data_IF_709494617366
#
_entry.id   IF_709494617366
#
_cell.length_a   1.000
_cell.length_b   1.000
_cell.length_c   1.000
_cell.angle_alpha   90.00
_cell.angle_beta   90.00
_cell.angle_gamma   90.00
#
_symmetry.space_group_name_H-M   'P 1'
#
loop_
_entity.id
_entity.type
_entity.pdbx_description
1 polymer ?
#
# COMPACT_ATOMS: atom_id res chain seq x y z
N UNK A 1 75.69 -14.30 -45.32
CA UNK A 1 74.90 -13.17 -43.91
C UNK A 1 73.81 -12.76 -44.61
N UNK A 2 72.81 -12.88 -43.22
CA UNK A 2 71.65 -12.43 -43.54
C UNK A 2 70.89 -11.31 -44.54
N UNK A 3 70.00 -11.63 -45.28
CA UNK A 3 69.66 -10.80 -45.99
C UNK A 3 68.07 -9.67 -44.96
N UNK A 4 68.42 -8.27 -45.62
CA UNK A 4 67.36 -7.00 -45.49
C UNK A 4 65.89 -7.35 -45.68
N UNK A 5 64.67 -6.94 -44.66
CA UNK A 5 63.09 -6.97 -45.38
C UNK A 5 62.75 -5.74 -46.22
N UNK A 6 62.34 -5.56 -47.27
CA UNK A 6 61.19 -4.74 -47.91
C UNK A 6 60.45 -4.19 -47.05
N UNK A 7 60.49 -3.35 -47.73
CA UNK A 7 59.19 -1.96 -46.90
C UNK A 7 58.13 -2.40 -47.37
N UNK A 8 56.61 -2.19 -46.89
CA UNK A 8 55.37 -2.39 -46.92
C UNK A 8 54.99 -1.10 -47.67
N UNK A 9 53.81 -1.52 -48.96
CA UNK A 9 53.14 -0.54 -49.85
C UNK A 9 51.72 0.02 -49.06
N UNK A 10 51.25 0.52 -49.99
CA UNK A 10 50.34 1.92 -49.65
C UNK A 10 48.76 0.97 -49.01
N UNK A 11 47.91 1.59 -48.07
CA UNK A 11 47.11 1.08 -47.35
C UNK A 11 45.85 1.33 -48.20
N UNK A 12 44.46 0.43 -48.15
CA UNK A 12 43.47 0.22 -48.30
C UNK A 12 42.60 0.72 -47.11
N UNK A 13 41.64 1.49 -47.35
CA UNK A 13 40.73 2.08 -47.04
C UNK A 13 39.45 0.82 -46.37
N UNK A 14 39.26 0.93 -45.14
CA UNK A 14 38.60 0.19 -44.29
C UNK A 14 37.31 -0.09 -44.54
N UNK A 15 36.94 -1.05 -44.64
CA UNK A 15 35.79 -1.65 -45.30
C UNK A 15 35.26 -2.35 -43.87
N UNK A 16 33.57 -1.36 -42.82
CA UNK A 16 33.50 -1.96 -42.29
C UNK A 16 32.82 -3.29 -42.18
N UNK A 17 33.01 -4.39 -41.29
CA UNK A 17 33.02 -5.73 -41.65
C UNK A 17 31.42 -6.03 -42.02
N UNK A 18 31.02 -7.21 -42.99
CA UNK A 18 29.75 -7.59 -43.53
C UNK A 18 28.38 -8.11 -42.30
N UNK A 19 29.45 -8.04 -41.11
CA UNK A 19 28.52 -9.14 -40.01
C UNK A 19 27.40 -7.68 -39.36
N UNK A 20 27.74 -6.89 -39.49
CA UNK A 20 26.93 -5.72 -39.00
C UNK A 20 25.75 -4.45 -39.67
N UNK A 21 25.70 -5.19 -41.10
CA UNK A 21 24.76 -4.83 -41.86
C UNK A 21 23.36 -4.85 -41.34
N UNK A 22 23.07 -6.62 -40.84
CA UNK A 22 21.46 -6.79 -40.52
C UNK A 22 20.94 -5.82 -39.26
N UNK A 23 21.68 -5.38 -38.46
CA UNK A 23 21.66 -4.36 -37.43
C UNK A 23 21.18 -2.84 -37.21
N UNK A 24 22.20 -2.42 -38.54
CA UNK A 24 21.71 -1.19 -38.97
C UNK A 24 20.40 -0.73 -39.49
N UNK A 25 20.44 -2.08 -40.07
CA UNK A 25 18.78 -2.00 -40.68
C UNK A 25 17.72 -2.00 -39.88
N UNK A 26 17.88 -2.82 -38.88
CA UNK A 26 16.77 -2.94 -37.22
C UNK A 26 16.89 -1.36 -36.72
N UNK A 27 17.80 -1.09 -36.54
CA UNK A 27 18.22 -0.18 -35.76
C UNK A 27 17.21 1.55 -36.76
N UNK A 28 17.50 1.25 -38.20
CA UNK A 28 17.16 2.75 -39.00
C UNK A 28 15.39 2.61 -38.89
N UNK A 29 15.36 1.14 -39.33
CA UNK A 29 14.03 1.12 -39.34
C UNK A 29 12.79 1.22 -37.73
N UNK A 30 13.82 0.82 -36.90
CA UNK A 30 13.21 1.58 -35.33
C UNK A 30 13.06 2.65 -35.09
N UNK A 31 13.86 3.71 -35.53
CA UNK A 31 13.72 5.33 -35.64
C UNK A 31 13.31 6.08 -36.70
N UNK A 32 12.67 5.14 -37.36
CA UNK A 32 12.12 5.45 -38.68
C UNK A 32 10.54 5.55 -38.19
N UNK A 33 10.19 4.51 -37.24
CA UNK A 33 8.70 3.97 -36.71
C UNK A 33 8.62 5.21 -35.62
N UNK A 34 10.03 5.35 -35.13
CA UNK A 34 9.80 5.98 -33.55
C UNK A 34 9.01 7.69 -34.65
N UNK A 35 10.04 8.24 -35.35
CA UNK A 35 10.04 9.15 -35.95
C UNK A 35 8.28 9.42 -36.42
N UNK A 36 7.85 8.68 -37.04
CA UNK A 36 7.08 8.69 -37.90
C UNK A 36 4.99 8.68 -36.75
N UNK A 37 5.50 8.01 -35.53
CA UNK A 37 5.10 7.80 -34.48
C UNK A 37 4.69 9.16 -34.02
N UNK A 38 5.90 9.70 -33.09
CA UNK A 38 6.29 11.01 -32.74
C UNK A 38 6.21 12.46 -33.51
N UNK A 39 5.54 12.05 -34.79
CA UNK A 39 5.39 13.08 -35.72
C UNK A 39 3.86 13.05 -35.52
N UNK A 40 3.43 12.08 -36.09
CA UNK A 40 1.67 12.10 -35.86
C UNK A 40 1.29 11.78 -34.38
N UNK A 41 1.98 12.04 -33.67
CA UNK A 41 1.08 12.16 -31.96
C UNK A 41 1.72 13.92 -31.97
N UNK A 42 1.88 14.57 -32.18
CA UNK A 42 2.48 15.96 -32.47
C UNK A 42 1.37 16.43 -33.47
N UNK A 43 1.07 15.49 -34.40
CA UNK A 43 -0.02 16.22 -35.45
C UNK A 43 -1.29 16.08 -34.71
N UNK A 44 -1.62 14.60 -33.68
CA UNK A 44 -2.94 14.47 -33.21
C UNK A 44 -3.38 15.34 -32.09
N UNK A 45 -2.35 16.18 -31.75
CA UNK A 45 -2.93 17.48 -30.60
C UNK A 45 -2.77 18.79 -30.87
N UNK A 46 -3.44 18.65 -32.35
CA UNK A 46 -4.42 19.79 -32.40
C UNK A 46 -4.95 20.18 -31.45
N UNK A 47 -4.92 21.59 -30.86
CA UNK A 47 -5.49 22.79 -29.97
C UNK A 47 -7.13 22.19 -30.54
N UNK A 48 -8.29 21.13 -29.80
CA UNK A 48 -9.56 21.85 -29.90
C UNK A 48 -9.92 23.20 -29.08
N UNK A 49 -10.79 24.52 -29.51
CA UNK A 49 -10.85 25.97 -28.67
C UNK A 49 -11.94 25.27 -27.47
N UNK A 50 -11.88 25.78 -26.62
CA UNK A 50 -12.91 25.00 -25.66
C UNK A 50 -13.95 25.75 -26.00
N UNK A 51 -15.24 25.33 -25.98
CA UNK A 51 -16.65 25.81 -25.83
C UNK A 51 -16.66 26.85 -24.41
N UNK A 52 -16.82 28.31 -24.38
CA UNK A 52 -17.73 28.55 -23.57
C UNK A 52 -18.78 28.67 -22.90
N UNK A 53 -18.92 27.85 -21.64
CA UNK A 53 -19.82 27.83 -20.72
C UNK A 53 -20.54 29.16 -20.76
N UNK A 54 -21.87 28.73 -21.49
CA UNK A 54 -23.30 30.09 -21.60
C UNK A 54 -23.20 29.84 -19.81
N UNK A 55 -23.40 31.04 -19.36
CA UNK A 55 -24.11 31.72 -17.96
C UNK A 55 -25.53 31.20 -17.91
N UNK A 56 -25.43 30.15 -16.85
CA UNK A 56 -27.07 29.29 -16.87
C UNK A 56 -27.23 29.70 -15.40
N UNK A 57 -28.06 30.88 -15.39
CA UNK A 57 -28.66 31.48 -13.95
C UNK A 57 -28.75 30.43 -13.00
N UNK A 58 -28.18 29.71 -12.05
CA UNK A 58 -28.25 29.10 -10.88
C UNK A 58 -29.13 29.56 -9.89
N UNK A 59 -30.52 29.41 -9.68
CA UNK A 59 -31.51 30.19 -8.68
C UNK A 59 -30.69 29.40 -7.60
N UNK A 60 -30.29 30.25 -7.09
CA UNK A 60 -30.10 29.31 -5.31
C UNK A 60 -31.58 29.45 -4.30
N UNK A 61 -31.70 28.10 -4.33
CA UNK A 61 -32.74 27.84 -3.14
C UNK A 61 -32.40 28.57 -2.32
N UNK A 62 -33.52 30.05 -2.05
CA UNK A 62 -33.13 30.46 -0.82
C UNK A 62 -33.96 29.53 0.64
N UNK A 63 -32.59 29.24 1.59
CA UNK A 63 -33.19 28.65 3.25
C UNK A 63 -34.12 29.60 4.08
N UNK A 64 -35.67 29.36 3.48
CA UNK A 64 -36.66 30.06 4.02
C UNK A 64 -36.31 29.38 5.85
N UNK A 65 -36.47 30.09 6.84
CA UNK A 65 -37.00 30.27 8.46
C UNK A 65 -37.03 28.57 9.08
N UNK A 66 -36.22 28.30 9.71
CA UNK A 66 -36.43 27.81 10.81
C UNK A 66 -36.34 29.00 12.31
N UNK A 67 -37.07 29.89 12.21
CA UNK A 67 -37.09 30.54 13.20
C UNK A 67 -38.23 30.08 14.04
N UNK A 68 -37.36 29.54 15.62
CA UNK A 68 -37.80 28.97 17.33
C UNK A 68 -38.77 30.43 17.42
N UNK A 69 -39.71 29.99 17.86
CA UNK A 69 -41.20 30.92 18.66
C UNK A 69 -40.46 31.17 19.76
N UNK A 70 -40.47 32.71 19.98
CA UNK A 70 -41.14 33.22 21.50
C UNK A 70 -41.45 34.94 21.03
N UNK A 71 -42.92 34.48 22.05
CA UNK A 71 -43.34 36.46 21.81
C UNK A 71 -42.90 37.10 22.92
N UNK A 72 -42.60 37.93 22.83
CA UNK A 72 -42.42 39.50 23.90
C UNK A 72 -42.06 40.71 23.48
N UNK A 73 -43.00 40.95 23.34
CA UNK A 73 -43.53 42.64 23.30
C UNK A 73 -42.59 43.52 22.93
N UNK A 74 -42.79 44.62 21.65
CA UNK A 74 -42.76 46.03 21.77
C UNK A 74 -41.48 46.67 22.63
N UNK A 75 -41.19 47.67 21.57
CA UNK A 75 -41.53 49.89 21.68
C UNK A 75 -40.53 49.94 20.49
N UNK A 76 -41.42 50.97 19.39
CA UNK A 76 -40.65 52.34 19.09
C UNK A 76 -39.14 52.36 19.27
N UNK A 77 -38.49 53.22 17.58
CA UNK A 77 -37.85 54.25 17.86
C UNK A 77 -36.88 54.05 16.69
N UNK A 78 -36.95 54.72 15.69
CA UNK A 78 -36.44 56.26 15.11
C UNK A 78 -35.41 55.19 14.05
N UNK A 79 -35.21 55.91 12.59
CA UNK A 79 -34.47 55.82 11.67
C UNK A 79 -32.88 55.99 11.77
N UNK A 80 -32.00 55.29 11.59
CA UNK A 80 -30.83 55.44 11.44
C UNK A 80 -30.06 54.75 9.97
N UNK A 81 -29.94 55.31 8.81
CA UNK A 81 -29.18 55.14 8.23
C UNK A 81 -27.93 54.79 8.46
N UNK A 82 -27.79 53.24 8.41
CA UNK A 82 -26.31 53.18 8.52
C UNK A 82 -25.91 51.73 7.96
N UNK A 83 -24.41 52.14 7.14
CA UNK A 83 -23.86 51.66 6.02
C UNK A 83 -23.98 50.02 6.36
N UNK A 84 -24.68 49.12 5.22
CA UNK A 84 -24.24 47.76 5.12
C UNK A 84 -22.61 47.41 4.97
N UNK A 85 -22.46 47.46 6.49
CA UNK A 85 -20.98 46.52 6.42
C UNK A 85 -21.02 45.32 5.89
N UNK A 86 -20.50 44.66 4.66
CA UNK A 86 -19.72 43.35 4.48
C UNK A 86 -19.40 43.01 5.60
N UNK A 87 -20.21 42.26 6.66
CA UNK A 87 -19.41 41.74 7.82
C UNK A 87 -19.32 40.19 6.96
N UNK A 88 -17.79 40.14 6.82
CA UNK A 88 -17.10 39.17 6.40
C UNK A 88 -16.64 38.21 7.77
N UNK A 89 -18.10 37.73 7.80
CA UNK A 89 -17.66 36.53 9.12
C UNK A 89 -16.35 35.43 8.64
N UNK A 90 -15.48 35.71 9.26
CA UNK A 90 -14.37 34.23 8.52
C UNK A 90 -15.14 32.93 8.72
N UNK A 91 -14.74 32.02 7.51
CA UNK A 91 -15.89 31.40 8.10
C UNK A 91 -15.13 30.11 9.18
N UNK A 92 -15.78 29.98 10.14
CA UNK A 92 -15.91 29.40 11.54
C UNK A 92 -15.51 28.19 10.93
N UNK A 93 -14.33 27.55 11.54
CA UNK A 93 -13.88 26.52 11.65
C UNK A 93 -15.24 25.45 11.58
N UNK A 94 -15.42 24.23 11.55
CA UNK A 94 -16.60 23.50 11.74
C UNK A 94 -16.26 23.03 13.02
N UNK A 95 -17.22 22.68 13.90
CA UNK A 95 -17.90 22.01 15.30
C UNK A 95 -16.45 21.29 15.24
N UNK A 96 -15.86 20.74 16.03
CA UNK A 96 -13.91 20.20 15.72
C UNK A 96 -14.78 18.91 16.40
N UNK A 97 -15.88 18.51 17.01
CA UNK A 97 -15.93 17.53 17.02
C UNK A 97 -16.88 16.50 15.72
N UNK A 98 -16.87 17.16 14.29
CA UNK A 98 -16.72 16.40 13.17
C UNK A 98 -15.87 15.91 12.89
N UNK A 99 -14.82 15.81 13.38
CA UNK A 99 -13.03 15.19 13.11
C UNK A 99 -13.29 14.52 14.05
N UNK A 100 -13.85 13.87 15.14
CA UNK A 100 -13.17 13.05 16.21
C UNK A 100 -13.89 11.62 15.95
N UNK A 101 -12.99 10.83 15.59
CA UNK A 101 -12.84 9.06 15.74
C UNK A 101 -12.58 9.27 16.83
N UNK A 102 -13.40 7.86 17.19
CA UNK A 102 -12.74 7.01 18.70
C UNK A 102 -11.41 6.45 18.62
N UNK A 103 -10.57 7.02 19.52
CA UNK A 103 -8.90 6.70 19.66
C UNK A 103 -8.97 5.64 21.08
N UNK A 104 -10.32 5.44 21.67
CA UNK A 104 -10.17 4.40 22.57
C UNK A 104 -10.83 3.10 22.28
N UNK A 105 -10.25 2.41 22.54
CA UNK A 105 -11.10 0.69 22.07
C UNK A 105 -11.36 0.10 23.65
N UNK A 106 -12.02 -0.84 23.65
CA UNK A 106 -11.81 -1.92 24.38
C UNK A 106 -10.67 -2.30 25.21
N UNK A 107 -10.99 -3.04 25.87
CA UNK A 107 -9.64 -3.98 26.94
C UNK A 107 -8.90 -5.17 25.83
N UNK A 108 -7.68 -4.89 25.62
CA UNK A 108 -6.67 -5.71 24.64
C UNK A 108 -7.09 -7.26 24.65
N UNK A 109 -7.43 -7.54 23.93
CA UNK A 109 -7.24 -9.28 24.01
C UNK A 109 -6.11 -9.75 23.52
N UNK A 110 -5.46 -10.79 23.94
CA UNK A 110 -3.97 -11.27 23.75
C UNK A 110 -3.75 -11.76 22.24
N UNK A 111 -2.99 -12.18 21.64
CA UNK A 111 -2.99 -11.66 20.04
C UNK A 111 -3.18 -13.64 19.75
N UNK A 112 -2.79 -14.27 20.47
CA UNK A 112 -2.99 -15.46 20.57
C UNK A 112 -4.57 -15.86 20.56
N UNK A 113 -4.81 -15.28 21.24
CA UNK A 113 -6.89 -14.87 21.19
C UNK A 113 -7.71 -14.84 20.08
N UNK A 114 -7.01 -13.93 19.89
CA UNK A 114 -7.64 -12.96 18.46
C UNK A 114 -8.18 -13.46 17.45
N UNK A 115 -7.77 -15.17 16.48
CA UNK A 115 -8.55 -16.06 16.42
C UNK A 115 -9.70 -16.69 16.44
N UNK A 116 -9.28 -17.20 17.98
CA UNK A 116 -10.87 -17.68 18.24
C UNK A 116 -11.60 -16.93 18.76
N UNK A 117 -11.48 -15.43 19.26
CA UNK A 117 -12.08 -14.76 19.21
C UNK A 117 -13.56 -14.38 17.91
N UNK A 118 -12.69 -13.99 17.34
CA UNK A 118 -13.10 -13.36 15.51
C UNK A 118 -14.09 -14.96 15.38
N UNK A 119 -13.39 -16.26 15.23
CA UNK A 119 -14.92 -17.07 14.76
C UNK A 119 -15.59 -17.62 15.56
N UNK A 120 -16.07 -17.05 17.48
CA UNK A 120 -16.63 -17.20 18.17
C UNK A 120 -17.69 -16.03 18.04
N UNK A 121 -16.95 -14.67 17.07
CA UNK A 121 -18.15 -13.69 17.44
C UNK A 121 -18.52 -13.45 16.32
N UNK A 122 -17.81 -13.92 14.62
CA UNK A 122 -18.48 -14.04 13.12
C UNK A 122 -18.72 -15.30 12.57
N UNK A 123 -18.16 -16.42 13.24
CA UNK A 123 -18.21 -17.31 12.41
C UNK A 123 -18.86 -19.14 13.32
N UNK A 124 -19.79 -18.39 14.34
CA UNK A 124 -20.35 -19.27 15.10
C UNK A 124 -19.09 -20.35 15.92
N UNK A 125 -17.68 -20.23 16.11
CA UNK A 125 -16.95 -20.95 16.59
C UNK A 125 -16.41 -21.71 15.86
N UNK A 126 -16.69 -21.86 14.80
CA UNK A 126 -16.02 -22.68 13.43
C UNK A 126 -15.48 -21.84 12.27
N UNK A 127 -13.99 -22.64 11.87
CA UNK A 127 -13.39 -21.68 10.59
C UNK A 127 -14.51 -21.66 9.68
N UNK A 128 -14.40 -20.37 8.80
CA UNK A 128 -14.61 -20.44 7.09
C UNK A 128 -14.55 -21.31 6.31
N UNK A 129 -13.68 -21.98 6.50
CA UNK A 129 -13.00 -22.62 5.47
C UNK A 129 -13.23 -24.15 5.86
N UNK A 130 -14.17 -24.46 7.28
CA UNK A 130 -14.25 -25.91 7.47
C UNK A 130 -15.83 -26.12 5.99
N UNK A 131 -15.39 -27.46 5.86
CA UNK A 131 -16.20 -27.92 4.82
C UNK A 131 -16.02 -27.09 3.08
N UNK A 132 -15.51 -26.09 3.06
CA UNK A 132 -15.65 -24.95 2.38
C UNK A 132 -14.37 -25.79 0.91
N UNK A 133 -14.41 -25.50 -0.51
CA UNK A 133 -16.01 -24.95 -0.85
C UNK A 133 -16.75 -25.95 -1.34
N UNK A 134 -18.33 -25.82 -1.00
CA UNK A 134 -19.11 -26.73 -1.09
C UNK A 134 -19.26 -27.40 -3.10
N UNK A 135 -19.77 -28.08 -3.30
CA UNK A 135 -19.73 -28.74 -4.78
C UNK A 135 -20.50 -27.91 -5.40
N UNK A 136 -21.38 -27.07 -4.76
CA UNK A 136 -22.32 -25.96 -6.03
C UNK A 136 -21.67 -25.12 -6.21
N UNK A 137 -20.80 -24.34 -4.62
CA UNK A 137 -19.90 -23.25 -5.20
C UNK A 137 -18.72 -23.46 -5.78
N UNK A 138 -18.17 -24.55 -5.89
CA UNK A 138 -17.20 -24.70 -6.58
C UNK A 138 -17.35 -24.90 -8.22
N UNK A 139 -18.62 -25.13 -8.18
CA UNK A 139 -18.52 -25.17 -9.82
C UNK A 139 -18.81 -23.55 -10.44
N UNK A 140 -19.00 -22.65 -9.83
CA UNK A 140 -19.05 -21.25 -9.94
C UNK A 140 -17.70 -20.80 -9.92
N UNK A 141 -16.68 -20.72 -9.49
CA UNK A 141 -15.42 -20.80 -8.77
C UNK A 141 -14.55 -20.32 -10.67
N UNK A 142 -13.61 -19.57 -10.69
CA UNK A 142 -12.71 -19.66 -11.67
C UNK A 142 -11.64 -20.73 -10.52
N UNK A 143 -10.58 -21.18 -11.45
CA UNK A 143 -9.73 -22.19 -11.03
C UNK A 143 -8.78 -21.30 -10.27
N UNK A 144 -8.72 -21.57 -8.64
CA UNK A 144 -8.39 -20.79 -8.10
C UNK A 144 -6.62 -20.68 -7.91
N UNK A 145 -6.19 -19.48 -8.36
CA UNK A 145 -4.63 -19.03 -8.31
C UNK A 145 -3.56 -18.79 -6.80
N UNK A 146 -2.67 -19.76 -6.78
CA UNK A 146 -1.61 -19.22 -6.35
C UNK A 146 -1.26 -17.58 -5.86
N UNK A 147 -1.00 -17.28 -7.10
CA UNK A 147 -0.94 -15.73 -7.23
C UNK A 147 -1.92 -15.02 -7.48
N UNK A 148 -3.07 -14.76 -6.73
CA UNK A 148 -4.25 -14.04 -7.45
C UNK A 148 -4.15 -12.58 -7.79
N UNK A 149 -5.31 -12.17 -8.74
CA UNK A 149 -4.76 -10.77 -9.06
C UNK A 149 -4.78 -9.90 -7.60
N UNK A 150 -4.10 -8.95 -7.56
CA UNK A 150 -3.41 -7.98 -6.66
C UNK A 150 -2.25 -6.64 -7.09
N UNK A 151 -2.67 -5.62 -6.84
CA UNK A 151 -1.90 -4.48 -7.24
C UNK A 151 -0.63 -3.88 -6.45
N UNK A 152 0.32 -3.97 -6.67
CA UNK A 152 1.70 -3.41 -5.24
C UNK A 152 1.54 -4.65 -4.32
N UNK A 153 0.91 -5.08 -4.96
CA UNK A 153 0.73 -6.60 -3.25
C UNK A 153 2.04 -7.61 -2.99
N UNK A 154 3.08 -7.41 -4.04
CA UNK A 154 4.54 -7.94 -3.43
C UNK A 154 6.08 -7.40 -3.56
N UNK A 155 5.47 -5.69 -3.16
CA UNK A 155 6.37 -4.55 -2.85
C UNK A 155 7.33 -4.85 -2.17
N UNK A 156 8.65 -4.40 -1.64
CA UNK A 156 9.54 -5.01 -0.96
C UNK A 156 9.18 -4.28 0.19
N UNK A 157 8.16 -3.09 0.28
CA UNK A 157 7.74 -2.99 1.97
C UNK A 157 6.90 -3.72 2.77
N UNK A 158 6.62 -4.73 2.02
CA UNK A 158 5.57 -5.80 3.13
C UNK A 158 7.09 -6.18 3.69
N UNK A 159 7.48 -7.42 2.65
CA UNK A 159 8.67 -7.80 3.88
C UNK A 159 9.65 -7.32 5.00
N UNK A 160 10.30 -5.78 4.21
CA UNK A 160 10.20 -4.77 5.28
C UNK A 160 9.72 -4.17 6.38
N UNK A 161 8.57 -4.29 6.24
CA UNK A 161 7.94 -3.68 7.44
C UNK A 161 7.39 -5.13 8.76
N UNK A 162 7.10 -6.24 7.64
CA UNK A 162 7.13 -7.66 8.59
C UNK A 162 8.16 -8.03 9.48
N UNK A 163 9.73 -8.34 8.55
CA UNK A 163 11.06 -8.10 9.24
C UNK A 163 11.35 -7.25 10.33
N UNK A 164 10.54 -6.22 10.33
CA UNK A 164 11.33 -4.80 10.98
C UNK A 164 10.04 -5.02 12.35
N UNK A 165 8.92 -5.33 11.89
CA UNK A 165 7.14 -5.07 13.12
C UNK A 165 7.24 -6.66 13.40
N UNK A 166 8.00 -7.63 12.79
CA UNK A 166 7.37 -9.36 13.41
C UNK A 166 6.14 -9.78 13.93
N UNK A 167 4.87 -8.89 13.29
CA UNK A 167 3.56 -8.82 13.45
C UNK A 167 3.27 -9.99 14.29
N UNK A 168 2.34 -10.37 15.52
CA UNK A 168 1.48 -11.53 15.47
C UNK A 168 -0.15 -11.40 15.12
N UNK A 169 -0.44 -10.11 15.07
CA UNK A 169 -1.59 -9.61 14.11
C UNK A 169 -1.30 -8.69 12.70
N UNK A 170 -2.06 -9.23 11.56
CA UNK A 170 -2.17 -8.34 11.00
C UNK A 170 -3.39 -7.76 10.21
N UNK A 171 -3.55 -6.38 9.51
CA UNK A 171 -5.20 -6.06 9.31
C UNK A 171 -4.82 -5.45 8.11
N UNK A 172 -5.61 -6.15 7.19
CA UNK A 172 -5.72 -5.50 5.75
C UNK A 172 -6.70 -4.71 5.27
N UNK A 173 -6.93 -4.02 4.88
CA UNK A 173 -8.20 -3.23 3.76
C UNK A 173 -8.11 -2.79 2.64
N UNK A 174 -9.26 -3.27 1.95
CA UNK A 174 -9.38 -3.79 0.62
C UNK A 174 -8.47 -5.19 -0.01
N UNK A 175 -9.24 -6.34 0.91
CA UNK A 175 -8.30 -7.81 0.70
C UNK A 175 -8.68 -8.12 -0.98
N UNK A 176 -9.59 -7.62 -1.40
CA UNK A 176 -10.17 -8.32 -2.89
C UNK A 176 -9.77 -9.87 -3.36
N UNK A 177 -9.25 -10.33 -4.16
CA UNK A 177 -8.37 -11.47 -3.97
C UNK A 177 -7.72 -12.12 -3.41
N UNK A 178 -6.91 -11.38 -2.59
CA UNK A 178 -6.03 -11.86 -1.32
C UNK A 178 -4.32 -11.79 -1.56
N UNK A 179 -4.14 -11.07 -3.05
CA UNK A 179 -2.61 -11.07 -3.68
C UNK A 179 -1.82 -10.74 -2.48
N UNK A 180 -2.14 -9.94 -1.45
CA UNK A 180 -1.59 -9.12 -0.51
C UNK A 180 -1.48 -9.65 0.17
N UNK A 181 -2.57 -10.35 0.81
CA UNK A 181 -2.44 -11.23 2.34
C UNK A 181 -1.74 -12.56 2.08
N UNK A 182 -1.69 -13.11 1.07
CA UNK A 182 -1.29 -14.78 0.69
C UNK A 182 0.58 -14.50 0.50
N UNK A 183 0.94 -12.89 -0.31
CA UNK A 183 2.37 -12.24 -0.22
C UNK A 183 2.60 -12.77 1.56
N UNK A 184 2.14 -11.33 2.16
CA UNK A 184 2.47 -11.40 3.63
C UNK A 184 2.20 -12.44 4.49
N UNK A 185 1.64 -13.62 4.04
CA UNK A 185 1.40 -15.08 4.79
C UNK A 185 2.82 -15.73 4.66
N UNK A 186 3.14 -16.03 3.01
CA UNK A 186 4.79 -16.47 2.15
C UNK A 186 5.39 -15.68 3.40
N UNK A 187 5.86 -14.46 3.11
CA UNK A 187 6.86 -13.63 3.58
C UNK A 187 7.05 -13.80 5.34
N UNK A 188 6.20 -14.13 5.75
CA UNK A 188 5.83 -14.79 7.44
C UNK A 188 6.11 -15.85 7.55
N UNK A 189 6.09 -16.74 6.58
CA UNK A 189 6.32 -18.26 6.87
C UNK A 189 7.84 -18.54 7.01
N UNK A 190 8.06 -17.58 5.49
CA UNK A 190 9.93 -17.45 5.29
C UNK A 190 10.38 -16.85 6.75
N UNK A 191 10.25 -16.15 7.30
CA UNK A 191 10.61 -15.53 8.54
C UNK A 191 10.44 -16.46 10.07
N UNK A 192 9.71 -17.30 9.98
CA UNK A 192 9.18 -18.06 10.54
C UNK A 192 8.61 -17.71 11.46
N UNK A 193 7.32 -16.86 11.32
CA UNK A 193 6.36 -16.19 11.79
C UNK A 193 5.01 -16.62 11.37
N UNK A 194 3.95 -16.44 12.19
CA UNK A 194 2.39 -17.00 12.06
C UNK A 194 1.36 -16.08 12.65
N UNK A 195 1.73 -14.79 11.86
CA UNK A 195 0.55 -14.00 12.34
C UNK A 195 -1.18 -14.31 11.89
N UNK A 196 -1.56 -13.73 12.34
CA UNK A 196 -3.20 -13.50 12.32
C UNK A 196 -3.20 -12.68 11.37
N UNK A 197 -4.04 -12.51 9.73
CA UNK A 197 -4.09 -11.97 8.83
C UNK A 197 -5.40 -11.70 8.76
N UNK A 198 -6.13 -10.69 8.94
CA UNK A 198 -7.24 -10.28 9.12
C UNK A 198 -7.71 -9.60 7.88
N UNK A 199 -8.43 -9.90 7.07
CA UNK A 199 -8.46 -9.54 5.58
C UNK A 199 -10.10 -8.70 5.57
N UNK A 200 -10.03 -7.32 6.28
CA UNK A 200 -11.23 -7.10 5.75
C UNK A 200 -11.73 -6.25 4.81
N UNK A 201 -12.62 -6.49 4.04
CA UNK A 201 -13.29 -6.43 2.55
C UNK A 201 -14.72 -6.69 2.29
N UNK A 202 -15.63 -5.90 2.23
CA UNK A 202 -17.11 -6.35 1.99
C UNK A 202 -17.19 -7.25 1.04
N UNK A 203 -16.58 -7.59 0.20
CA UNK A 203 -16.32 -8.55 -0.81
C UNK A 203 -16.99 -8.36 -2.21
N UNK A 204 -18.03 -7.39 -2.19
CA UNK A 204 -18.53 -7.23 -3.06
C UNK A 204 -18.28 -5.85 -4.43
N UNK A 205 -16.98 -5.67 -4.06
CA UNK A 205 -16.13 -4.48 -5.29
C UNK A 205 -17.00 -3.31 -5.09
N UNK A 206 -15.97 -2.58 -6.16
CA UNK A 206 -17.08 -1.11 -6.35
C UNK A 206 -17.94 -1.27 -7.54
N UNK A 207 -18.60 -0.26 -7.68
CA UNK A 207 -19.60 -0.66 -8.97
C UNK A 207 -18.43 -0.73 -10.06
N UNK A 208 -19.15 -1.47 -11.17
CA UNK A 208 -18.59 -1.32 -12.51
C UNK A 208 -16.85 -2.13 -12.53
N UNK A 209 -16.54 -2.62 -11.99
CA UNK A 209 -15.30 -3.20 -11.28
C UNK A 209 -14.74 -4.57 -12.08
N UNK A 210 -16.13 -5.33 -12.21
CA UNK A 210 -16.49 -6.43 -13.63
C UNK A 210 -15.76 -5.80 -14.75
N UNK A 211 -16.12 -4.54 -15.39
CA UNK A 211 -15.73 -4.06 -16.66
C UNK A 211 -13.84 -4.28 -16.86
N UNK A 212 -13.17 -4.33 -15.98
CA UNK A 212 -12.10 -4.72 -15.83
C UNK A 212 -11.26 -5.49 -15.83
N UNK A 213 -12.55 -6.30 -14.59
CA UNK A 213 -11.79 -8.08 -14.05
C UNK A 213 -12.69 -9.18 -14.71
N UNK A 214 -13.49 -9.20 -15.55
CA UNK A 214 -14.00 -10.23 -15.77
C UNK A 214 -13.47 -11.78 -16.06
N UNK A 215 -12.17 -11.52 -15.94
CA UNK A 215 -11.39 -13.11 -16.46
C UNK A 215 -10.71 -13.25 -14.78
N UNK A 216 -10.42 -12.31 -13.83
CA UNK A 216 -10.27 -12.30 -12.57
C UNK A 216 -11.22 -13.11 -11.56
N UNK A 217 -12.54 -12.42 -11.69
CA UNK A 217 -13.44 -12.95 -10.61
C UNK A 217 -14.66 -13.58 -11.86
N UNK A 218 -15.81 -14.89 -11.20
CA UNK A 218 -16.38 -15.36 -11.29
C UNK A 218 -17.62 -14.37 -11.73
N UNK A 219 -18.18 -14.94 -13.01
CA UNK A 219 -19.49 -13.71 -13.02
C UNK A 219 -20.46 -14.04 -12.42
N UNK A 220 -21.63 -12.52 -11.99
CA UNK A 220 -22.15 -12.59 -11.08
C UNK A 220 -23.20 -13.32 -10.66
N UNK A 221 -24.15 -13.79 -9.79
CA UNK A 221 -25.05 -14.49 -9.31
C UNK A 221 -25.92 -14.07 -8.71
N UNK A 222 -27.26 -13.81 -9.09
CA UNK A 222 -28.24 -12.98 -8.40
C UNK A 222 -27.97 -12.23 -7.52
N UNK A 223 -26.74 -11.36 -7.50
CA UNK A 223 -26.78 -10.08 -6.86
C UNK A 223 -25.62 -10.44 -6.43
N UNK A 224 -24.90 -11.39 -6.19
CA UNK A 224 -23.26 -12.17 -5.19
C UNK A 224 -22.22 -11.59 -6.85
N UNK A 225 -21.35 -11.46 -5.60
CA UNK A 225 -20.12 -10.37 -6.30
C UNK A 225 -19.01 -11.84 -6.66
N UNK A 226 -19.42 -12.90 -5.65
CA UNK A 226 -18.90 -13.97 -5.40
C UNK A 226 -17.18 -13.84 -5.32
N UNK A 227 -17.21 -12.69 -5.07
CA UNK A 227 -16.05 -12.53 -4.48
C UNK A 227 -15.03 -12.88 -3.32
N UNK A 228 -16.05 -13.27 -2.63
CA UNK A 228 -15.59 -13.71 -0.90
C UNK A 228 -15.08 -15.03 -1.68
N UNK A 229 -15.95 -15.73 -2.05
CA UNK A 229 -15.74 -17.53 -2.11
C UNK A 229 -14.51 -17.53 -3.41
N UNK A 230 -13.95 -17.04 -3.77
CA UNK A 230 -13.43 -16.82 -4.58
C UNK A 230 -11.83 -16.32 -4.07
N UNK A 231 -12.08 -15.35 -2.98
CA UNK A 231 -10.72 -15.33 -2.28
C UNK A 231 -10.70 -16.62 -0.94
N UNK A 232 -11.58 -16.63 -0.85
CA UNK A 232 -11.46 -18.17 0.30
C UNK A 232 -10.65 -18.93 -0.19
N UNK A 233 -10.97 -19.58 -1.87
CA UNK A 233 -10.93 -20.85 -2.54
C UNK A 233 -9.05 -20.23 -3.00
N UNK A 234 -8.71 -19.13 -3.37
CA UNK A 234 -7.26 -18.66 -3.17
C UNK A 234 -6.37 -19.11 -2.03
N UNK A 235 -7.00 -18.48 -0.88
CA UNK A 235 -6.34 -19.06 0.86
C UNK A 235 -6.22 -20.77 0.82
N UNK A 236 -7.36 -21.15 0.45
CA UNK A 236 -7.47 -22.76 0.66
C UNK A 236 -6.43 -23.31 -0.41
N UNK A 237 -6.09 -22.94 -1.47
CA UNK A 237 -5.50 -23.53 -2.88
C UNK A 237 -3.61 -22.86 -2.49
N UNK A 238 -3.71 -21.97 -2.00
CA UNK A 238 -2.23 -21.22 -1.74
C UNK A 238 -2.03 -22.22 0.10
N UNK A 239 -2.66 -22.64 0.94
CA UNK A 239 -2.47 -23.59 2.17
C UNK A 239 -2.29 -24.82 1.83
N UNK A 240 -2.98 -25.21 0.95
CA UNK A 240 -2.62 -27.11 0.07
C UNK A 240 -1.22 -26.91 -0.36
N UNK A 241 -0.78 -25.84 -1.14
CA UNK A 241 0.44 -26.02 -1.70
C UNK A 241 2.11 -25.89 -0.79
N UNK A 242 1.67 -25.54 0.58
CA UNK A 242 2.87 -25.30 1.59
C UNK A 242 2.91 -27.06 2.22
N UNK A 243 2.65 -28.20 2.40
CA UNK A 243 3.13 -29.50 2.44
C UNK A 243 3.57 -29.66 3.65
N UNK A 244 4.23 -29.28 4.44
CA UNK A 244 4.82 -29.28 5.76
C UNK A 244 4.38 -29.36 7.05
N UNK A 245 3.43 -29.38 7.60
CA UNK A 245 2.65 -29.61 9.07
C UNK A 245 1.53 -30.48 9.38
N UNK A 246 1.38 -31.60 9.74
CA UNK A 246 1.07 -33.04 9.77
C UNK A 246 -0.50 -31.90 10.92
N UNK A 247 0.07 -30.82 11.92
CA UNK A 247 -1.07 -31.02 12.91
C UNK A 247 -0.89 -30.02 13.37
N UNK A 248 -1.66 -28.24 12.77
CA UNK A 248 -2.00 -27.19 13.43
C UNK A 248 -3.74 -27.03 13.26
N UNK A 249 -4.38 -27.66 14.09
CA UNK A 249 -6.09 -27.67 13.87
C UNK A 249 -6.64 -26.32 13.74
N UNK A 250 -6.93 -25.84 12.99
CA UNK A 250 -6.78 -26.41 11.65
C UNK A 250 -7.24 -24.97 10.71
N UNK A 251 -6.62 -24.61 9.77
CA UNK A 251 -7.21 -23.98 8.40
C UNK A 251 -6.38 -22.68 8.65
N UNK A 252 -6.20 -21.72 7.51
CA UNK A 252 -5.50 -20.66 6.78
C UNK A 252 -5.57 -19.40 8.17
N UNK A 253 -4.56 -19.03 8.31
CA UNK A 253 -4.27 -17.88 9.28
C UNK A 253 -4.97 -16.57 8.65
N UNK A 254 -5.10 -16.12 7.15
CA UNK A 254 -5.72 -15.48 6.17
C UNK A 254 -7.03 -15.78 6.79
N UNK A 255 -7.87 -14.64 7.53
CA UNK A 255 -9.20 -14.68 7.96
C UNK A 255 -10.49 -13.76 7.05
N UNK A 256 -11.01 -13.89 6.52
CA UNK A 256 -12.01 -12.78 5.89
C UNK A 256 -12.92 -12.25 6.85
N UNK A 257 -12.57 -10.93 6.82
CA UNK A 257 -14.18 -10.42 7.65
C UNK A 257 -14.76 -9.51 6.41
N UNK A 258 -15.67 -10.46 6.07
CA UNK A 258 -16.59 -9.65 4.82
C UNK A 258 -17.72 -8.65 5.59
N UNK A 259 -17.39 -7.23 5.50
CA UNK A 259 -18.06 -6.11 6.01
C UNK A 259 -17.13 -5.01 6.00
N UNK A 260 -17.46 -3.78 5.54
CA UNK A 260 -17.48 -2.46 4.86
C UNK A 260 -16.41 -2.58 6.07
N UNK A 261 -14.73 -1.82 5.61
CA UNK A 261 -13.84 -0.99 6.63
C UNK A 261 -14.29 -0.54 7.83
N UNK A 262 -15.52 0.04 7.75
CA UNK A 262 -15.56 1.23 8.85
C UNK A 262 -16.59 -0.02 9.92
N UNK A 263 -17.17 -0.60 9.69
CA UNK A 263 -18.03 -1.94 10.40
C UNK A 263 -16.77 -2.65 11.05
N UNK A 264 -16.17 -3.20 10.18
CA UNK A 264 -15.49 -4.07 11.18
C UNK A 264 -14.36 -3.40 12.10
N UNK A 265 -13.87 -2.13 11.48
CA UNK A 265 -12.74 -1.68 12.24
C UNK A 265 -13.33 -0.98 13.04
N UNK A 266 -14.64 -0.88 13.49
CA UNK A 266 -15.65 -0.16 14.43
C UNK A 266 -15.60 -1.63 15.49
N UNK A 267 -15.85 -2.74 15.10
CA UNK A 267 -16.30 -4.23 16.10
C UNK A 267 -14.81 -4.63 16.34
N UNK A 268 -13.94 -4.17 15.65
CA UNK A 268 -12.24 -4.84 16.45
C UNK A 268 -12.11 -4.17 17.33
N UNK A 269 -12.17 -2.54 17.10
CA UNK A 269 -12.25 -1.49 18.17
C UNK A 269 -12.87 -2.10 19.92
N UNK A 270 -14.45 -2.02 19.30
CA UNK A 270 -15.01 -2.67 20.35
C UNK A 270 -14.83 -3.80 20.95
N UNK A 271 -14.55 -4.89 20.12
CA UNK A 271 -14.22 -6.18 20.87
C UNK A 271 -12.86 -6.27 21.49
N UNK A 272 -11.76 -5.25 21.57
CA UNK A 272 -10.56 -4.61 22.13
C UNK A 272 -9.26 -5.80 21.14
N UNK A 273 -9.77 -6.10 19.77
CA UNK A 273 -8.55 -6.59 19.11
C UNK A 273 -8.05 -5.67 18.09
N UNK A 274 -6.60 -5.50 18.66
CA UNK A 274 -5.80 -4.87 17.86
C UNK A 274 -4.47 -5.41 17.17
N UNK A 275 -4.10 -4.37 16.01
CA UNK A 275 -3.26 -5.10 15.03
C UNK A 275 -1.51 -3.99 15.06
N UNK A 276 -0.78 -5.43 15.04
CA UNK A 276 0.84 -4.66 15.23
C UNK A 276 1.06 -3.63 13.44
N UNK A 277 0.33 -4.28 12.71
CA UNK A 277 0.62 -4.36 11.24
C UNK A 277 -0.59 -3.32 10.60
N UNK A 278 -1.12 -2.86 9.87
CA UNK A 278 -1.75 -1.89 9.04
C UNK A 278 -1.50 -1.93 7.64
N UNK A 279 -2.21 -2.25 6.79
CA UNK A 279 -2.46 -2.06 5.85
C UNK A 279 -3.64 -1.25 5.27
N UNK A 280 -3.63 -0.48 4.86
CA UNK A 280 -4.64 0.39 3.71
C UNK A 280 -4.71 0.26 2.43
N UNK A 281 -5.62 -0.29 1.56
CA UNK A 281 -5.46 -0.56 0.17
C UNK A 281 -7.24 -0.82 -0.44
N UNK A 282 -7.81 0.49 0.38
CA UNK A 282 -9.72 -0.23 -0.17
C UNK A 282 -10.01 1.24 -0.68
N UNK A 283 -10.72 1.81 -0.12
CA UNK A 283 -11.15 3.54 -0.98
C UNK A 283 -10.10 4.52 -1.21
N UNK A 284 -10.16 4.63 -2.90
CA UNK A 284 -9.31 5.57 -3.31
C UNK A 284 -9.76 7.05 -3.69
N UNK A 285 -10.24 7.36 -3.17
CA UNK A 285 -11.06 8.68 -2.74
C UNK A 285 -10.84 9.21 -1.14
N UNK A 286 -10.85 10.34 -1.24
CA UNK A 286 -10.32 11.26 0.05
C UNK A 286 -11.48 10.77 1.67
N UNK A 287 -12.68 10.73 1.12
CA UNK A 287 -13.41 10.61 1.96
C UNK A 287 -12.99 9.18 3.03
N UNK A 288 -13.15 8.43 1.86
CA UNK A 288 -12.95 6.83 2.15
C UNK A 288 -11.59 6.43 2.80
N UNK A 289 -10.40 6.87 2.26
CA UNK A 289 -9.35 7.00 2.83
C UNK A 289 -9.36 7.47 4.09
N UNK A 290 -9.90 8.70 4.44
CA UNK A 290 -9.72 9.46 5.48
C UNK A 290 -10.41 8.45 6.59
N UNK A 291 -11.34 8.13 6.63
CA UNK A 291 -12.15 7.22 7.39
C UNK A 291 -11.15 6.19 7.41
N UNK A 292 -10.86 5.48 6.28
CA UNK A 292 -10.11 4.36 6.79
C UNK A 292 -8.78 4.08 7.88
N UNK A 293 -8.16 5.51 7.30
CA UNK A 293 -6.74 5.68 8.15
C UNK A 293 -7.22 6.05 9.58
N UNK A 294 -8.24 6.80 10.15
CA UNK A 294 -8.40 6.93 11.18
C UNK A 294 -8.83 6.16 12.30
N UNK A 295 -10.07 5.23 11.29
CA UNK A 295 -10.68 3.84 12.08
C UNK A 295 -9.14 3.52 12.01
N UNK A 296 -8.62 2.97 11.08
CA UNK A 296 -7.23 1.80 11.74
C UNK A 296 -6.70 2.50 12.68
N UNK A 297 -6.35 3.90 12.79
CA UNK A 297 -5.04 4.44 13.93
C UNK A 297 -6.22 3.82 15.38
N UNK A 298 -7.16 4.16 15.22
CA UNK A 298 -7.49 3.18 16.52
C UNK A 298 -7.35 1.84 16.91
N UNK A 299 -7.37 1.23 15.82
CA UNK A 299 -6.96 -0.36 16.58
C UNK A 299 -5.83 -0.54 16.42
N UNK A 300 -4.06 0.13 15.93
CA UNK A 300 -3.30 -0.47 15.83
C UNK A 300 -3.12 -0.12 17.58
N UNK A 301 -1.83 -0.96 17.59
CA UNK A 301 -1.28 -1.07 18.74
C UNK A 301 -0.64 -0.10 18.85
N UNK A 302 0.12 0.76 19.75
CA UNK A 302 0.60 1.62 20.41
C UNK A 302 2.58 0.95 19.82
N UNK A 303 3.57 1.47 19.11
CA UNK A 303 5.00 0.69 18.66
C UNK A 303 4.47 0.10 16.92
N UNK A 304 2.99 -0.37 17.02
CA UNK A 304 2.59 -0.75 15.58
C UNK A 304 2.87 0.26 14.41
N UNK A 305 2.80 -0.37 13.13
CA UNK A 305 3.04 0.45 11.85
C UNK A 305 1.99 0.11 11.02
N UNK A 306 1.07 1.67 10.29
CA UNK A 306 0.56 1.42 9.58
C UNK A 306 0.87 2.13 8.37
N UNK A 307 1.08 0.96 6.97
CA UNK A 307 0.90 1.68 5.75
C UNK A 307 -0.28 1.33 4.72
N UNK A 308 -0.09 2.01 3.36
CA UNK A 308 -0.60 1.90 2.40
C UNK A 308 -0.53 2.29 1.17
N UNK A 309 -1.39 1.41 0.15
CA UNK A 309 -1.16 1.53 -1.37
C UNK A 309 -1.31 2.99 -1.70
N UNK A 310 -1.53 2.82 -3.19
CA UNK A 310 -2.05 3.93 -4.22
C UNK A 310 -1.05 5.62 -3.53
N UNK A 311 -0.18 5.22 -3.02
CA UNK A 311 0.87 6.34 -3.33
C UNK A 311 1.97 6.71 -4.45
N UNK A 312 2.09 7.93 -4.74
CA UNK A 312 2.61 8.15 -6.51
C UNK A 312 1.67 7.19 -7.62
N UNK A 313 0.62 6.57 -7.65
CA UNK A 313 -0.15 6.17 -8.44
C UNK A 313 -0.88 6.83 -9.32
N UNK A 314 -1.78 6.43 -10.29
CA UNK A 314 -2.88 7.20 -11.19
C UNK A 314 -3.77 6.96 -9.90
N UNK A 315 -3.98 6.75 -8.76
CA UNK A 315 -5.05 7.15 -8.20
C UNK A 315 -4.51 7.84 -6.83
N UNK A 316 -3.00 8.44 -6.37
CA UNK A 316 -2.33 9.28 -5.73
C UNK A 316 -3.52 10.85 -5.48
N UNK A 317 -3.36 11.27 -6.60
CA UNK A 317 -4.60 12.84 -6.11
C UNK A 317 -6.07 12.41 -6.53
N UNK A 318 -6.39 11.14 -6.45
CA UNK A 318 -7.72 11.13 -6.10
C UNK A 318 -7.92 11.17 -4.97
N UNK A 319 -7.56 10.86 -3.93
CA UNK A 319 -7.83 11.29 -2.38
C UNK A 319 -6.91 10.73 -1.38
N UNK A 320 -5.84 9.48 -1.58
CA UNK A 320 -5.05 8.63 -0.39
C UNK A 320 -3.97 9.92 -0.14
N UNK A 321 -3.20 10.03 -0.78
CA UNK A 321 -2.40 11.09 -0.45
C UNK A 321 -2.75 12.31 0.04
N UNK A 322 -3.64 13.40 0.08
CA UNK A 322 -4.30 14.06 1.03
C UNK A 322 -5.08 13.66 1.98
N UNK A 323 -5.41 12.40 2.31
CA UNK A 323 -5.83 11.93 3.72
C UNK A 323 -4.94 11.59 4.00
N UNK A 324 -4.04 10.52 4.08
CA UNK A 324 -2.41 10.66 4.63
C UNK A 324 -1.64 11.72 4.95
N UNK A 325 -1.48 12.92 4.41
CA UNK A 325 -0.55 13.74 4.76
C UNK A 325 -1.37 14.58 5.55
N UNK A 326 -3.00 15.03 5.75
CA UNK A 326 -3.66 15.56 6.49
C UNK A 326 -3.84 15.07 8.23
N UNK A 327 -4.41 13.39 8.00
CA UNK A 327 -3.78 12.76 8.86
C UNK A 327 -2.74 12.56 9.66
N UNK A 328 -1.03 12.81 8.68
CA UNK A 328 -0.04 12.78 9.75
C UNK A 328 -0.12 14.36 10.40
N UNK A 329 -0.09 15.08 9.31
CA UNK A 329 -0.02 16.94 10.25
C UNK A 329 -1.09 16.80 11.27
N UNK A 330 -1.89 16.22 11.78
CA UNK A 330 -3.27 16.74 12.59
C UNK A 330 -2.10 15.70 14.31
N UNK A 331 -1.41 14.31 13.66
CA UNK A 331 -1.10 13.25 14.57
C UNK A 331 0.49 13.44 14.62
N UNK A 332 0.96 14.77 13.94
CA UNK A 332 2.57 14.91 14.24
C UNK A 332 3.21 14.06 13.62
N UNK A 333 2.68 13.35 13.09
CA UNK A 333 3.60 12.21 11.84
C UNK A 333 4.12 12.60 11.19
N UNK A 334 5.00 11.82 10.16
CA UNK A 334 6.21 12.03 9.05
C UNK A 334 5.30 10.91 8.19
N UNK A 335 4.63 11.47 7.13
CA UNK A 335 4.68 10.36 5.68
C UNK A 335 6.10 9.36 5.15
N UNK A 336 6.33 8.56 5.17
CA UNK A 336 7.63 8.29 4.23
C UNK A 336 6.83 7.51 3.02
N UNK A 337 6.89 7.67 1.77
CA UNK A 337 7.31 7.21 0.94
C UNK A 337 8.07 5.97 0.65
N UNK A 338 7.30 4.80 0.07
CA UNK A 338 8.13 3.43 0.58
C UNK A 338 7.47 3.02 -1.12
N UNK A 339 8.48 3.32 -2.60
CA UNK A 339 7.39 2.68 -3.98
C UNK A 339 6.00 3.05 -3.98
N UNK A 340 5.25 2.58 -4.53
CA UNK A 340 3.83 3.08 -4.49
C UNK A 340 2.60 2.93 -3.11
N UNK A 341 3.59 2.94 -2.50
CA UNK A 341 3.45 2.51 -0.98
C UNK A 341 3.72 3.94 -0.28
N UNK A 342 2.91 4.30 0.81
CA UNK A 342 3.04 5.25 2.35
C UNK A 342 3.00 4.86 3.38
N UNK A 343 4.38 5.36 4.14
CA UNK A 343 4.14 4.27 5.83
C UNK A 343 4.12 5.50 6.21
N UNK A 344 3.86 5.12 7.47
CA UNK A 344 3.36 6.22 9.14
C UNK A 344 4.24 5.41 10.55
N UNK A 345 5.53 6.49 10.68
CA UNK A 345 6.28 5.72 11.72
C UNK A 345 5.44 5.32 12.87
N UNK A 346 5.99 4.61 13.39
CA UNK A 346 5.76 3.20 14.78
C UNK A 346 4.30 4.10 15.80
N UNK A 347 3.11 4.17 16.00
CA UNK A 347 1.93 4.60 16.95
C UNK A 347 2.94 5.00 18.37
N UNK A 348 2.58 6.21 18.65
CA UNK A 348 3.05 6.50 20.19
C UNK A 348 2.24 5.57 21.19
N UNK A 349 2.99 5.34 22.33
CA UNK A 349 2.43 4.75 23.69
C UNK A 349 1.04 6.17 23.83
N UNK A 350 0.36 5.49 24.86
CA UNK A 350 -0.76 6.48 25.36
C UNK A 350 0.55 6.84 26.62
N UNK A 351 0.12 7.97 26.79
CA UNK A 351 0.51 8.69 28.13
C UNK A 351 2.16 9.05 27.96
N UNK A 352 3.42 9.70 27.52
CA UNK A 352 4.42 10.20 27.80
C UNK A 352 5.35 9.06 28.78
N UNK A 353 6.55 8.55 28.11
CA UNK A 353 7.68 7.94 28.75
C UNK A 353 7.48 6.60 29.36
N UNK A 354 6.89 5.54 28.91
CA UNK A 354 7.39 4.33 29.20
C UNK A 354 7.74 3.33 28.31
N UNK A 355 8.38 2.56 27.53
CA UNK A 355 8.56 1.63 26.85
C UNK A 355 8.88 2.03 25.42
N UNK A 356 10.45 2.90 25.92
CA UNK A 356 11.71 3.67 25.03
C UNK A 356 12.37 2.30 24.47
N UNK A 357 12.78 1.22 24.80
CA UNK A 357 13.77 0.39 24.02
C UNK A 357 13.01 -0.65 22.95
N UNK A 358 12.27 -1.59 23.27
CA UNK A 358 11.54 -2.55 22.08
C UNK A 358 11.13 -1.38 21.08
N UNK A 359 10.14 0.11 21.17
CA UNK A 359 9.97 0.57 20.13
C UNK A 359 11.03 1.35 19.72
N UNK A 360 12.33 1.54 20.28
CA UNK A 360 13.65 2.17 19.61
C UNK A 360 14.35 1.34 18.73
N UNK A 361 13.65 -0.02 18.67
CA UNK A 361 14.06 -0.88 18.04
C UNK A 361 13.42 -0.84 16.57
N UNK A 362 12.27 -1.12 16.94
CA UNK A 362 11.05 -1.53 15.75
C UNK A 362 11.54 -0.05 14.83
N UNK A 363 11.44 1.66 15.35
CA UNK A 363 11.57 2.39 14.74
C UNK A 363 12.61 2.88 14.39
N UNK A 364 14.27 2.44 14.88
CA UNK A 364 15.15 1.92 14.40
C UNK A 364 15.61 0.60 12.97
N UNK A 365 14.93 -0.04 13.26
CA UNK A 365 14.76 -0.99 12.23
C UNK A 365 13.60 -0.83 11.07
N UNK A 366 12.73 -0.03 11.66
CA UNK A 366 11.84 0.45 10.40
C UNK A 366 12.89 1.59 9.45
N UNK A 367 13.83 2.71 10.07
CA UNK A 367 14.04 3.67 9.92
C UNK A 367 15.26 3.04 8.93
N UNK A 368 15.87 2.33 9.06
CA UNK A 368 16.94 1.48 8.45
C UNK A 368 16.65 0.66 7.56
N UNK A 369 15.48 0.31 7.39
CA UNK A 369 14.93 -0.39 6.54
C UNK A 369 14.18 0.11 5.35
N UNK A 370 13.46 1.51 6.00
CA UNK A 370 13.55 2.59 4.50
C UNK A 370 14.45 3.82 4.59
N UNK A 371 15.62 3.40 4.79
CA UNK A 371 16.71 4.02 3.90
C UNK A 371 17.49 5.59 4.47
N UNK A 372 16.90 5.79 6.06
CA UNK A 372 16.87 7.02 6.67
C UNK A 372 18.47 6.74 7.80
N UNK A 373 19.21 7.26 7.04
CA UNK A 373 20.49 7.70 7.49
C UNK A 373 20.56 8.32 8.08
N UNK A 374 20.74 8.93 9.29
CA UNK A 374 20.58 10.49 9.95
C UNK A 374 21.25 11.38 9.77
N UNK A 375 20.97 12.25 8.41
CA UNK A 375 21.09 13.41 8.85
C UNK A 375 21.59 14.35 9.60
N UNK A 376 22.02 14.44 11.00
CA UNK A 376 21.87 15.34 11.57
C UNK A 376 21.56 16.74 11.03
N UNK A 377 21.30 17.68 11.40
CA UNK A 377 21.14 19.07 11.51
C UNK A 377 22.69 19.44 11.96
N UNK A 378 22.96 20.42 10.65
CA UNK A 378 24.17 21.24 10.99
C UNK A 378 23.27 22.37 10.36
N UNK A 379 23.28 23.63 11.22
CA UNK A 379 23.07 24.80 10.76
C UNK A 379 24.05 25.11 9.63
N UNK A 380 23.89 25.81 8.61
CA UNK A 380 24.52 26.56 7.56
C UNK A 380 25.18 27.64 7.72
N UNK A 381 26.45 27.24 8.32
CA UNK A 381 27.43 28.45 8.51
C UNK A 381 27.91 28.39 7.45
N UNK A 382 28.31 30.14 6.77
CA UNK A 382 28.89 30.23 5.29
C UNK A 382 30.75 29.96 4.82
N UNK A 383 30.59 30.07 4.10
CA UNK A 383 32.33 29.57 3.45
C UNK A 383 33.48 29.87 3.61
N UNK A 384 34.50 30.05 4.61
CA UNK A 384 36.01 30.10 4.24
C UNK A 384 36.73 29.56 2.94
N UNK A 385 37.33 30.29 2.50
CA UNK A 385 38.42 29.60 1.77
C UNK A 385 39.82 28.76 2.22
N UNK A 386 40.36 28.61 1.60
CA UNK A 386 41.79 27.68 1.79
C UNK A 386 42.28 26.76 2.20
N UNK A 387 42.37 25.34 1.54
CA UNK A 387 44.06 24.81 1.38
C UNK A 387 43.41 23.45 0.57
N UNK A 388 44.67 23.31 -0.38
CA UNK A 388 44.88 22.70 -1.49
C UNK A 388 45.15 20.90 -0.58
N UNK A 389 45.73 19.96 -1.85
CA UNK A 389 45.49 18.57 -1.15
C UNK A 389 46.64 18.07 -1.12
N UNK A 390 46.67 17.08 -0.15
CA UNK A 390 48.38 16.00 -0.14
C UNK A 390 47.47 14.48 0.12
N UNK A 391 47.78 13.56 -0.80
CA UNK A 391 48.16 12.05 -1.07
C UNK A 391 46.90 11.33 -1.05
N UNK A 392 46.75 10.43 -2.23
CA UNK A 392 46.03 9.73 -2.27
C UNK A 392 46.92 8.31 -1.61
N UNK A 393 45.50 7.37 -1.04
CA UNK A 393 45.44 6.12 -0.78
C UNK A 393 45.19 5.29 -1.82
N UNK A 394 45.64 3.86 -1.67
CA UNK A 394 45.35 2.41 -2.85
C UNK A 394 44.81 1.35 -1.88
N UNK A 395 43.60 1.14 -2.77
CA UNK A 395 42.88 -0.09 -2.48
C UNK A 395 43.58 -1.68 -2.35
N UNK A 396 43.07 -2.46 -1.40
CA UNK A 396 43.77 -3.67 -0.94
C UNK A 396 43.51 -4.60 -1.82
N UNK A 397 44.39 -5.57 -2.29
CA UNK A 397 44.16 -6.84 -3.57
C UNK A 397 43.28 -7.92 -2.66
N UNK A 398 43.17 -8.97 -3.46
CA UNK A 398 41.62 -9.84 -2.99
C UNK A 398 42.52 -10.97 -2.66
N UNK A 399 42.24 -12.41 -1.66
CA UNK A 399 43.33 -13.54 -1.46
C UNK A 399 42.60 -14.51 -2.54
N UNK A 400 43.13 -15.82 -2.57
CA UNK A 400 42.89 -16.96 -3.10
C UNK A 400 44.01 -17.66 -2.15
N UNK A 401 43.73 -18.80 -1.95
CA UNK A 401 44.07 -20.27 -2.28
C UNK A 401 43.22 -21.22 -1.14
N UNK A 402 42.67 -22.16 -2.10
CA UNK A 402 43.32 -23.59 -2.63
C UNK A 402 43.66 -24.50 -1.07
N UNK A 403 43.87 -25.85 -1.00
CA UNK A 403 43.04 -26.86 -1.58
C UNK A 403 42.76 -27.74 -0.31
N UNK A 404 42.19 -28.68 -0.21
CA UNK A 404 42.22 -30.02 -1.07
C UNK A 404 40.81 -30.84 -0.79
N UNK A 405 40.66 -31.56 -1.95
CA UNK A 405 39.59 -33.07 -2.00
C UNK A 405 39.62 -33.91 -1.30
N UNK A 406 38.75 -34.42 -1.00
CA UNK A 406 38.94 -36.15 -0.87
C UNK A 406 37.43 -36.64 -1.07
N UNK A 407 37.54 -37.08 -2.16
CA UNK A 407 36.39 -38.39 -2.77
C UNK A 407 35.53 -39.36 -1.44
N UNK A 408 34.07 -39.52 -2.24
CA UNK A 408 33.93 -40.77 -2.18
C UNK A 408 32.36 -41.25 -2.51
N UNK A 409 31.79 -41.89 -3.01
CA UNK A 409 30.53 -42.28 -3.70
C UNK A 409 29.53 -42.60 -2.80
N UNK A 410 27.81 -42.91 -3.15
CA UNK A 410 27.08 -42.98 -2.15
C UNK A 410 26.38 -44.49 -3.18
N UNK A 411 25.81 -45.18 -1.95
CA UNK A 411 24.77 -46.63 -3.10
C UNK A 411 23.61 -46.12 -2.97
N UNK A 412 22.74 -46.32 -4.00
CA UNK A 412 22.37 -47.51 -4.82
C UNK A 412 20.83 -47.91 -4.03
N UNK A 413 19.82 -47.83 -5.04
CA UNK A 413 18.69 -48.53 -4.55
C UNK A 413 18.57 -49.95 -4.23
N UNK A 414 17.36 -50.18 -3.22
CA UNK A 414 16.90 -51.84 -3.35
C UNK A 414 15.42 -51.50 -3.25
N UNK A 415 14.78 -51.96 -4.22
CA UNK A 415 13.66 -52.77 -4.66
C UNK A 415 11.98 -51.72 -4.59
#
# INVERSE_FOLDING_TARGET
MKPRPPAPGPSSASAAPARLRPHLARLASFLIVFAVGYSLGLLSSSTRPSPRPSQTTIIRPHAAHLTDASPAAASNGTAGAAAVSSSSYPPRSPPHDLFRFKEECGEPVPSDAVVRTLLDKLFDGESPYAGFPPNHTAALLHPAAARPRGWGSTGAVFKELIEAVRPEVIVELGAFLGASALHMAAVSRNLSLSPAILCVDDFRGWPAFRDRFRRDVPPQRHGDALLLPQFMSNVVAAAAADDDDDDAVTRPRVLPLPFSTASALRALCEWGVYADLIEVDAGHDFHSAWADINLAWAVLRPGGVMFGHDYFTSADDRGVRRAVTLFARVKGLTVRPHGQHWVLSPKPPRGGRGGDDARRRVRSRVRIVLGVGGTGVQHPTTPHLDQKPTKKVAPPPPLFSSLTALSSQPPLLLL
#
